data_IF_716550251582
#
_entry.id   IF_716550251582
#
_cell.length_a   1.000
_cell.length_b   1.000
_cell.length_c   1.000
_cell.angle_alpha   90.00
_cell.angle_beta   90.00
_cell.angle_gamma   90.00
#
_symmetry.space_group_name_H-M   'P 1'
#
loop_
_entity.id
_entity.type
_entity.pdbx_description
1 polymer ?
#
# COMPACT_ATOMS: atom_id res chain seq x y z
N UNK A 1 -3.74 5.77 4.35
CA UNK A 1 -4.64 5.55 3.56
C UNK A 1 -5.67 4.82 4.71
N UNK A 2 -6.63 5.47 4.95
CA UNK A 2 -7.87 5.21 5.97
C UNK A 2 -9.09 4.55 5.27
N UNK A 3 -10.06 3.92 5.78
CA UNK A 3 -10.95 2.90 5.77
C UNK A 3 -12.07 3.62 4.73
N UNK A 4 -12.61 4.62 4.65
CA UNK A 4 -13.22 5.56 3.85
C UNK A 4 -12.64 5.80 2.80
N UNK A 5 -11.27 5.97 3.09
CA UNK A 5 -10.82 6.14 1.57
C UNK A 5 -10.44 4.79 0.45
N UNK A 6 -10.47 3.89 1.27
CA UNK A 6 -10.05 2.69 0.53
C UNK A 6 -11.72 1.90 0.19
N UNK A 7 -12.59 2.28 0.57
CA UNK A 7 -14.07 2.15 0.16
C UNK A 7 -14.40 2.93 -0.83
N UNK A 8 -13.81 4.26 -0.53
CA UNK A 8 -13.65 4.96 -1.93
C UNK A 8 -13.16 4.70 -2.99
N UNK A 9 -11.99 4.30 -2.88
CA UNK A 9 -11.08 3.71 -3.94
C UNK A 9 -11.51 2.28 -4.93
N UNK A 10 -12.66 1.83 -4.04
CA UNK A 10 -13.47 0.17 -4.59
C UNK A 10 -14.67 1.12 -5.69
N UNK A 11 -15.38 1.78 -4.72
CA UNK A 11 -16.12 2.25 -5.54
C UNK A 11 -16.06 3.27 -7.29
N UNK A 12 -14.93 3.89 -6.80
CA UNK A 12 -14.13 4.02 -8.07
C UNK A 12 -13.73 3.22 -8.76
N UNK A 13 -13.22 2.41 -8.67
CA UNK A 13 -12.78 1.43 -9.38
C UNK A 13 -14.12 0.24 -9.68
N UNK A 14 -14.88 0.40 -9.71
CA UNK A 14 -15.94 -0.04 -9.86
C UNK A 14 -16.99 0.41 -10.96
N UNK A 15 -16.67 2.01 -11.34
CA UNK A 15 -17.16 3.09 -11.85
C UNK A 15 -16.25 2.70 -12.91
N UNK A 16 -15.14 3.00 -13.14
CA UNK A 16 -14.18 2.69 -13.76
C UNK A 16 -14.05 1.71 -14.90
N UNK A 17 -14.26 0.44 -14.30
CA UNK A 17 -14.50 -0.86 -14.93
C UNK A 17 -15.76 -0.57 -15.81
N UNK A 18 -17.05 -0.57 -15.19
CA UNK A 18 -18.07 -0.38 -15.64
C UNK A 18 -18.21 1.04 -16.63
N UNK A 19 -17.12 1.45 -16.92
CA UNK A 19 -16.92 3.02 -17.78
C UNK A 19 -17.89 4.56 -17.44
N UNK A 20 -18.42 4.46 -16.46
CA UNK A 20 -19.54 5.26 -15.77
C UNK A 20 -18.69 6.41 -14.87
N UNK A 21 -17.75 6.50 -14.46
CA UNK A 21 -17.00 7.05 -13.91
C UNK A 21 -16.49 8.16 -14.76
N UNK A 22 -16.72 9.50 -14.26
CA UNK A 22 -16.61 11.40 -14.93
C UNK A 22 -14.76 11.65 -14.59
N UNK A 23 -14.40 11.91 -15.89
CA UNK A 23 -12.91 12.48 -16.10
C UNK A 23 -12.58 12.62 -14.07
N UNK A 24 -13.06 13.73 -13.58
CA UNK A 24 -12.97 14.25 -11.96
C UNK A 24 -12.97 12.97 -11.10
N UNK A 25 -13.58 11.86 -11.30
CA UNK A 25 -13.62 10.68 -10.64
C UNK A 25 -12.28 9.58 -10.89
N UNK A 26 -12.03 9.69 -11.79
CA UNK A 26 -10.90 9.47 -12.63
C UNK A 26 -9.66 9.61 -12.30
N UNK A 27 -9.76 10.89 -12.02
CA UNK A 27 -8.56 11.82 -11.32
C UNK A 27 -8.12 11.92 -9.81
N UNK A 28 -9.38 11.73 -8.66
CA UNK A 28 -9.50 10.91 -7.43
C UNK A 28 -9.21 9.69 -7.31
N UNK A 29 -9.36 8.69 -8.25
CA UNK A 29 -9.01 7.27 -8.78
C UNK A 29 -7.65 7.36 -8.24
N UNK A 30 -6.94 7.96 -9.48
CA UNK A 30 -5.50 8.07 -9.57
C UNK A 30 -4.82 8.14 -8.53
N UNK A 31 -5.48 9.76 -7.87
CA UNK A 31 -4.33 9.97 -6.15
C UNK A 31 -5.07 8.63 -5.54
N UNK A 32 -5.95 8.44 -5.04
CA UNK A 32 -6.27 7.57 -4.27
C UNK A 32 -5.01 6.01 -3.77
N UNK A 33 -4.85 5.49 -5.79
CA UNK A 33 -3.70 4.88 -6.22
C UNK A 33 -2.26 5.39 -5.75
N UNK A 34 -2.63 6.35 -6.02
CA UNK A 34 -0.85 6.57 -5.57
C UNK A 34 -0.40 6.93 -4.02
N UNK A 35 -1.67 7.17 -3.39
CA UNK A 35 -1.62 6.73 -1.58
C UNK A 35 -1.47 5.88 -1.43
N UNK A 36 -1.82 4.62 -1.61
CA UNK A 36 -2.22 3.23 -1.57
C UNK A 36 -0.51 2.72 -2.08
N UNK A 37 -0.10 3.21 -3.17
CA UNK A 37 1.02 2.50 -3.71
C UNK A 37 2.33 3.28 -2.75
N UNK A 38 2.30 4.26 -2.08
CA UNK A 38 3.35 4.58 -1.51
C UNK A 38 4.13 3.81 -0.69
N UNK A 39 5.09 3.00 -0.88
CA UNK A 39 6.07 2.50 -0.21
C UNK A 39 6.08 2.89 1.31
N UNK A 40 5.33 1.60 1.91
CA UNK A 40 5.91 2.46 3.67
C UNK A 40 7.06 2.42 4.13
N UNK A 41 7.98 2.84 4.58
CA UNK A 41 9.23 2.98 4.64
C UNK A 41 9.50 1.66 5.55
N UNK A 42 9.41 0.24 5.44
CA UNK A 42 9.48 -1.07 6.28
C UNK A 42 10.71 -1.29 5.49
N UNK A 43 11.86 -0.38 5.98
CA UNK A 43 13.24 -1.09 6.00
C UNK A 43 12.70 -2.52 6.80
N UNK A 44 12.80 -3.47 5.95
CA UNK A 44 12.79 -4.86 6.74
C UNK A 44 14.31 -4.88 7.44
N UNK A 45 14.02 -4.97 8.83
CA UNK A 45 15.02 -4.34 9.48
C UNK A 45 15.81 -6.18 9.24
N UNK A 46 17.01 -5.60 8.49
CA UNK A 46 18.18 -6.52 8.37
C UNK A 46 19.04 -7.20 10.00
N UNK A 47 18.46 -7.18 11.07
CA UNK A 47 18.25 -7.80 12.31
C UNK A 47 18.09 -9.20 12.21
N UNK A 48 17.45 -10.03 11.17
CA UNK A 48 17.26 -11.38 11.47
C UNK A 48 19.19 -12.01 11.55
N UNK A 49 20.05 -11.39 11.55
CA UNK A 49 21.29 -12.48 11.40
C UNK A 49 22.27 -11.74 12.50
N UNK A 50 22.21 -12.43 13.18
CA UNK A 50 23.48 -12.35 14.58
C UNK A 50 22.13 -13.13 15.87
N UNK A 51 22.07 -14.52 16.20
CA UNK A 51 21.96 -15.34 16.71
C UNK A 51 22.28 -16.48 17.24
N UNK A 52 23.30 -16.86 16.81
CA UNK A 52 23.80 -18.00 16.34
C UNK A 52 25.75 -18.16 16.74
N UNK A 53 26.44 -17.29 17.24
CA UNK A 53 27.83 -17.28 17.42
C UNK A 53 28.26 -16.78 19.05
N UNK A 54 27.00 -17.52 19.51
CA UNK A 54 27.94 -17.31 21.28
C UNK A 54 28.17 -18.54 21.66
N UNK A 55 28.03 -20.15 20.90
CA UNK A 55 28.27 -21.39 21.41
C UNK A 55 29.31 -21.76 21.35
N UNK A 56 30.53 -21.75 20.91
CA UNK A 56 31.92 -22.27 20.62
C UNK A 56 32.69 -21.28 21.25
N UNK A 57 32.80 -21.15 22.93
CA UNK A 57 34.22 -20.57 23.74
C UNK A 57 33.59 -21.21 25.20
N UNK A 58 33.76 -22.43 25.45
CA UNK A 58 33.99 -23.05 26.94
C UNK A 58 34.39 -24.58 26.46
#
# INVERSE_FOLDING_TARGET
>A
MSKDEFERMNLLSEKALHQTASSVEMEEFHQLLQQWNVPNDIKLAGNLIDKDKDDFLN
#
